data_IF_689491874138
#
_entry.id   IF_689491874138
#
_cell.length_a   1.000
_cell.length_b   1.000
_cell.length_c   1.000
_cell.angle_alpha   90.00
_cell.angle_beta   90.00
_cell.angle_gamma   90.00
#
_symmetry.space_group_name_H-M   'P 1'
#
loop_
_entity.id
_entity.type
_entity.pdbx_description
1 polymer ?
#
# COMPACT_ATOMS: atom_id res chain seq x y z
N UNK A 1 33.73 12.74 18.58
CA UNK A 1 34.14 14.78 18.39
C UNK A 1 34.84 14.53 17.65
N UNK A 2 35.48 14.60 16.59
CA UNK A 2 37.11 15.03 15.84
C UNK A 2 36.78 16.52 16.18
N UNK A 3 37.87 17.24 17.77
CA UNK A 3 38.17 18.19 17.51
C UNK A 3 39.57 18.38 16.65
N UNK A 4 38.97 19.34 15.95
CA UNK A 4 39.88 19.82 14.65
C UNK A 4 40.27 21.27 15.62
N UNK A 5 41.69 20.93 16.39
CA UNK A 5 42.59 21.64 16.75
C UNK A 5 43.15 22.68 15.96
N UNK A 6 42.71 23.80 15.67
CA UNK A 6 43.73 24.66 14.35
C UNK A 6 44.73 25.62 15.35
N UNK A 7 45.72 24.97 15.53
CA UNK A 7 46.95 25.75 16.71
C UNK A 7 46.92 27.07 16.31
N UNK A 8 47.45 27.75 17.08
CA UNK A 8 47.33 29.39 16.64
C UNK A 8 47.76 29.56 15.63
N UNK A 9 47.39 31.19 14.91
CA UNK A 9 47.83 32.00 13.83
C UNK A 9 48.93 32.56 14.04
N UNK A 10 50.29 31.91 13.00
CA UNK A 10 51.42 32.56 12.95
C UNK A 10 51.06 34.65 13.41
N UNK A 11 52.03 35.03 14.40
CA UNK A 11 52.24 35.87 14.72
C UNK A 11 52.43 36.99 13.79
N UNK A 12 51.69 38.51 14.42
CA UNK A 12 51.52 39.41 13.33
C UNK A 12 52.73 39.78 13.19
N UNK A 13 53.29 40.11 11.80
CA UNK A 13 54.37 40.62 11.49
C UNK A 13 54.35 42.43 11.46
N UNK A 14 55.17 43.00 11.82
CA UNK A 14 55.48 44.45 12.22
C UNK A 14 55.55 45.03 10.80
N UNK A 15 54.56 45.83 10.34
CA UNK A 15 54.50 46.71 9.26
C UNK A 15 55.77 47.48 9.17
N UNK A 16 56.67 47.77 8.92
CA UNK A 16 57.80 49.16 8.58
C UNK A 16 57.42 50.10 7.45
N UNK A 17 57.26 51.50 8.44
CA UNK A 17 56.70 52.29 7.61
C UNK A 17 57.88 52.81 5.97
N UNK A 18 57.41 52.90 5.20
CA UNK A 18 58.28 53.26 3.93
C UNK A 18 58.86 54.81 4.06
N UNK A 19 59.33 55.32 4.71
CA UNK A 19 60.08 56.74 4.31
C UNK A 19 59.53 57.78 3.24
N UNK A 20 58.62 58.85 3.39
CA UNK A 20 58.43 59.41 2.33
C UNK A 20 59.21 60.16 1.08
N UNK A 21 58.20 59.76 0.09
CA UNK A 21 58.44 60.37 -1.21
C UNK A 21 57.18 59.86 -2.23
N UNK A 22 56.43 60.57 -2.57
CA UNK A 22 55.70 61.14 -3.77
C UNK A 22 55.43 59.72 -4.89
N UNK A 23 55.27 58.75 -4.46
CA UNK A 23 54.97 56.95 -5.28
C UNK A 23 53.65 56.20 -5.25
N UNK A 24 52.72 56.10 -6.19
CA UNK A 24 51.54 55.52 -5.60
C UNK A 24 52.34 54.04 -5.03
N UNK A 25 52.29 53.34 -4.11
CA UNK A 25 52.61 52.47 -3.62
C UNK A 25 51.07 51.11 -3.87
N UNK A 26 51.40 49.96 -4.74
CA UNK A 26 50.48 48.89 -5.17
C UNK A 26 50.83 47.79 -4.21
N UNK A 27 49.83 47.69 -3.55
CA UNK A 27 49.84 46.34 -2.36
C UNK A 27 50.43 45.48 -2.70
N UNK A 28 51.06 44.69 -2.00
CA UNK A 28 51.19 42.92 -2.54
C UNK A 28 50.01 42.51 -2.29
N UNK A 29 49.73 41.23 -3.42
CA UNK A 29 49.04 40.42 -2.94
C UNK A 29 48.99 39.55 -2.01
N UNK A 30 47.51 39.26 -1.68
CA UNK A 30 47.46 38.28 -0.54
C UNK A 30 48.23 37.04 -0.37
N UNK A 31 48.55 37.35 1.14
CA UNK A 31 49.29 36.10 2.19
C UNK A 31 49.37 36.34 3.37
N UNK A 32 49.26 35.04 3.95
CA UNK A 32 49.17 34.68 5.75
C UNK A 32 50.60 35.51 6.20
N UNK A 33 51.30 36.38 6.26
CA UNK A 33 52.63 36.76 6.84
C UNK A 33 53.28 37.53 6.15
N UNK A 34 53.76 38.73 6.93
CA UNK A 34 54.12 40.47 6.61
C UNK A 34 54.92 40.04 5.49
N UNK A 35 54.83 40.49 4.25
CA UNK A 35 55.29 41.64 3.25
C UNK A 35 55.85 42.39 3.33
N UNK A 36 57.13 42.79 3.57
CA UNK A 36 58.17 44.05 3.77
C UNK A 36 57.41 45.39 2.67
N UNK A 37 57.40 46.38 3.38
CA UNK A 37 57.08 47.53 2.24
C UNK A 37 58.47 47.69 1.48
N UNK A 38 58.61 47.75 0.15
CA UNK A 38 59.06 48.36 -0.79
C UNK A 38 59.77 49.52 -1.00
N UNK A 39 60.54 49.99 -1.01
CA UNK A 39 61.09 51.35 -1.24
C UNK A 39 61.64 52.16 -2.28
N UNK A 40 60.35 52.69 -2.92
CA UNK A 40 60.55 52.81 -4.33
C UNK A 40 59.79 52.64 -5.53
N UNK A 41 60.11 52.32 -6.81
CA UNK A 41 59.78 51.68 -7.74
C UNK A 41 59.42 50.64 -7.18
N UNK A 42 59.77 49.84 -6.54
CA UNK A 42 59.99 48.50 -6.48
C UNK A 42 59.09 47.77 -5.88
N UNK A 43 58.59 46.28 -6.05
CA UNK A 43 57.47 45.64 -5.69
C UNK A 43 57.96 45.27 -4.25
N UNK A 44 56.98 45.20 -3.14
CA UNK A 44 57.97 44.86 -2.09
C UNK A 44 57.77 43.13 -2.20
N UNK A 45 58.41 42.80 -0.95
CA UNK A 45 58.59 41.18 -1.23
C UNK A 45 57.38 40.28 -0.84
N UNK A 46 57.05 39.32 -1.42
CA UNK A 46 56.09 39.04 -1.17
C UNK A 46 56.09 37.53 0.17
N UNK A 47 55.09 37.72 1.09
CA UNK A 47 54.53 37.44 1.88
C UNK A 47 55.28 35.80 2.19
N UNK A 48 56.08 35.02 3.17
CA UNK A 48 56.79 33.56 3.26
C UNK A 48 55.74 32.88 3.51
N UNK A 49 55.74 31.58 3.18
CA UNK A 49 54.95 30.70 2.57
C UNK A 49 54.81 29.93 4.30
N UNK A 50 53.49 29.52 4.94
CA UNK A 50 53.19 28.98 5.86
C UNK A 50 53.28 27.38 5.73
N UNK A 51 53.61 26.71 7.16
CA UNK A 51 53.24 25.50 7.15
C UNK A 51 51.67 24.98 7.34
N UNK A 52 50.53 24.20 6.57
CA UNK A 52 49.72 24.26 7.02
C UNK A 52 49.82 22.42 7.12
N UNK A 53 49.71 21.69 8.69
CA UNK A 53 49.27 20.77 9.00
C UNK A 53 47.93 20.72 9.68
N UNK A 54 47.76 19.47 8.42
CA UNK A 54 46.22 18.88 8.95
C UNK A 54 46.56 17.40 9.25
N UNK A 55 45.96 16.86 11.09
CA UNK A 55 46.41 16.05 11.45
C UNK A 55 44.95 15.08 11.57
N UNK A 56 44.63 14.09 11.10
CA UNK A 56 43.44 13.13 11.81
C UNK A 56 43.34 11.72 11.79
N UNK A 57 42.20 10.84 12.75
CA UNK A 57 42.74 9.20 12.90
C UNK A 57 42.23 8.82 11.80
N UNK A 58 43.23 7.29 11.88
CA UNK A 58 42.89 6.24 10.68
C UNK A 58 44.01 6.62 9.56
N UNK A 59 43.47 5.69 8.87
CA UNK A 59 44.21 5.17 7.57
C UNK A 59 44.50 7.09 6.53
N UNK A 60 45.64 6.92 5.34
CA UNK A 60 45.40 8.17 5.02
C UNK A 60 44.08 8.39 3.85
N UNK A 61 43.84 9.62 3.73
CA UNK A 61 42.60 9.62 2.76
C UNK A 61 43.25 9.88 1.54
N UNK A 62 44.43 9.24 0.70
CA UNK A 62 45.20 9.29 -0.45
C UNK A 62 45.84 10.94 -0.55
N UNK A 63 46.36 10.99 -2.09
CA UNK A 63 46.94 12.44 -2.30
C UNK A 63 46.18 13.27 -2.29
N UNK A 64 45.64 13.99 -1.55
CA UNK A 64 44.67 15.05 -1.14
C UNK A 64 45.31 16.10 -1.18
N UNK A 65 46.52 16.32 -1.75
CA UNK A 65 47.31 17.76 -1.52
C UNK A 65 48.44 17.15 -0.46
N UNK A 66 49.48 18.28 -0.58
CA UNK A 66 50.53 17.93 0.87
C UNK A 66 51.23 16.69 0.95
N UNK A 67 52.61 16.76 1.56
CA UNK A 67 52.89 15.19 1.92
C UNK A 67 52.49 14.58 2.94
N UNK A 68 52.20 13.15 2.44
CA UNK A 68 51.33 12.39 3.48
C UNK A 68 52.06 11.71 4.30
N UNK A 69 51.94 11.40 5.90
CA UNK A 69 53.14 11.04 6.78
C UNK A 69 51.92 10.28 7.49
N UNK A 70 51.99 8.81 8.03
CA UNK A 70 51.10 7.45 8.28
C UNK A 70 52.20 7.51 9.58
N UNK A 71 51.32 7.63 10.99
CA UNK A 71 51.92 7.11 12.42
C UNK A 71 51.01 6.04 12.79
N UNK A 72 51.35 5.83 14.05
CA UNK A 72 50.74 4.68 14.61
C UNK A 72 48.86 5.49 15.14
N UNK A 73 47.94 5.14 14.12
CA UNK A 73 46.76 5.31 14.36
C UNK A 73 46.21 6.74 13.89
N UNK A 74 47.34 7.71 13.20
CA UNK A 74 47.12 9.15 12.34
C UNK A 74 47.68 9.16 10.86
N UNK A 75 47.05 9.58 10.43
CA UNK A 75 47.94 10.70 9.10
C UNK A 75 47.96 12.04 9.19
N UNK A 76 48.66 12.92 9.00
CA UNK A 76 49.37 13.87 9.02
C UNK A 76 49.44 14.27 7.17
N UNK A 77 48.79 15.49 6.95
CA UNK A 77 49.07 16.37 5.63
C UNK A 77 49.66 17.16 5.62
N UNK A 78 51.06 17.46 5.54
CA UNK A 78 51.73 18.71 5.48
C UNK A 78 52.14 19.67 3.91
N UNK A 79 51.78 20.64 4.13
CA UNK A 79 51.46 21.34 2.52
C UNK A 79 53.36 22.85 2.43
N UNK A 80 53.94 22.27 2.00
CA UNK A 80 54.98 23.01 1.99
C UNK A 80 55.15 24.55 0.75
N UNK A 81 54.37 24.46 0.09
CA UNK A 81 54.51 25.18 -1.68
C UNK A 81 53.91 26.60 -1.45
N UNK A 82 54.46 27.80 -1.39
CA UNK A 82 53.84 28.99 -1.56
C UNK A 82 53.06 29.10 -2.83
N UNK A 83 51.57 29.07 -2.47
CA UNK A 83 50.81 29.30 -3.73
C UNK A 83 49.21 28.83 -3.14
N UNK A 84 48.14 28.66 -3.73
CA UNK A 84 47.09 28.05 -3.42
C UNK A 84 47.17 26.84 -3.60
N UNK A 85 47.36 26.13 -2.18
CA UNK A 85 47.16 24.23 -2.05
C UNK A 85 45.49 24.22 -1.81
N UNK A 86 44.84 23.81 -1.70
CA UNK A 86 43.42 23.18 -1.41
C UNK A 86 43.69 21.54 -0.57
N UNK A 87 43.23 21.59 0.48
CA UNK A 87 42.79 20.11 1.20
C UNK A 87 41.57 19.98 0.48
N UNK A 88 41.35 19.12 -0.26
CA UNK A 88 40.16 18.79 -1.06
C UNK A 88 39.52 17.21 -0.77
N UNK A 89 38.59 17.54 0.38
CA UNK A 89 37.85 16.27 1.25
C UNK A 89 36.60 15.85 0.38
N UNK A 90 36.56 16.78 -1.11
CA UNK A 90 35.12 16.28 -1.95
C UNK A 90 34.97 15.37 -2.19
N UNK A 91 36.12 14.37 -2.50
CA UNK A 91 36.37 13.06 -2.83
C UNK A 91 36.42 12.07 -1.95
N UNK A 92 36.22 12.47 -0.44
CA UNK A 92 36.57 11.32 0.56
C UNK A 92 34.93 10.77 0.94
N UNK A 93 34.76 9.60 0.63
CA UNK A 93 33.68 8.75 1.19
C UNK A 93 33.90 8.94 3.01
N UNK A 94 33.36 9.69 4.13
CA UNK A 94 33.52 9.92 5.45
C UNK A 94 32.18 8.83 5.84
N UNK A 95 31.40 8.03 4.66
CA UNK A 95 30.43 6.85 5.49
C UNK A 95 31.25 5.55 5.11
N UNK A 96 31.99 5.59 4.49
CA UNK A 96 32.62 4.62 4.42
C UNK A 96 34.44 4.30 5.42
N UNK A 97 34.39 5.35 6.07
CA UNK A 97 35.68 5.56 7.26
C UNK A 97 35.01 5.75 8.33
N UNK A 98 34.29 6.41 8.89
CA UNK A 98 33.23 6.21 10.09
C UNK A 98 32.80 4.86 10.94
N UNK A 99 32.88 4.20 11.77
CA UNK A 99 32.08 3.70 11.93
C UNK A 99 31.81 3.49 13.86
N UNK A 100 30.56 3.04 14.23
CA UNK A 100 29.89 3.15 15.82
C UNK A 100 29.13 2.44 16.30
N UNK A 101 29.60 1.55 16.77
CA UNK A 101 28.81 -0.13 16.92
C UNK A 101 28.32 0.22 18.56
N UNK A 102 27.19 0.01 18.77
CA UNK A 102 25.49 0.42 19.61
C UNK A 102 25.55 -0.93 20.33
N UNK A 103 25.89 -1.03 21.18
CA UNK A 103 25.97 -2.60 21.75
C UNK A 103 25.01 -2.76 23.18
N UNK A 104 24.66 -1.95 23.87
CA UNK A 104 24.00 -1.15 24.44
C UNK A 104 22.16 -0.96 24.20
N UNK A 105 21.13 -1.75 25.13
CA UNK A 105 19.76 -1.12 24.84
C UNK A 105 19.78 0.40 24.77
N UNK A 106 19.20 0.63 23.85
CA UNK A 106 18.49 1.75 23.78
C UNK A 106 16.78 1.80 23.75
N UNK A 107 16.67 2.46 24.81
CA UNK A 107 15.07 2.62 25.44
C UNK A 107 14.43 3.96 25.61
N UNK A 108 12.94 3.96 25.86
CA UNK A 108 12.24 5.44 25.62
C UNK A 108 11.94 5.26 25.07
N UNK A 109 10.76 6.94 24.43
CA UNK A 109 9.86 7.35 23.74
C UNK A 109 10.42 7.92 22.81
N UNK A 110 11.74 8.82 22.95
CA UNK A 110 12.17 9.22 22.17
C UNK A 110 12.49 8.96 20.76
N UNK A 111 12.47 10.35 19.79
CA UNK A 111 12.97 9.77 18.22
C UNK A 111 14.42 9.13 17.95
N UNK A 112 14.64 8.30 17.47
CA UNK A 112 16.74 7.81 17.53
C UNK A 112 16.57 8.84 16.11
N UNK A 113 17.59 9.76 15.63
CA UNK A 113 17.95 10.12 14.58
C UNK A 113 19.39 9.90 14.30
N UNK A 114 19.70 9.49 13.15
CA UNK A 114 21.09 9.38 12.34
C UNK A 114 21.74 10.20 11.70
N UNK A 115 22.60 11.60 11.71
CA UNK A 115 22.94 12.41 11.08
C UNK A 115 24.36 12.35 10.50
N UNK A 116 25.01 11.47 10.59
CA UNK A 116 26.33 10.86 10.46
C UNK A 116 27.12 11.75 8.81
N UNK A 117 28.35 11.60 8.76
CA UNK A 117 28.77 10.75 8.17
C UNK A 117 29.02 9.77 8.99
N UNK A 118 29.26 8.81 8.29
CA UNK A 118 29.67 7.48 8.68
C UNK A 118 28.47 6.29 9.14
N UNK A 119 28.86 4.96 9.50
CA UNK A 119 28.01 3.92 10.02
C UNK A 119 27.53 3.74 11.23
N UNK A 120 26.35 4.21 11.51
CA UNK A 120 25.81 3.70 13.17
C UNK A 120 25.50 2.29 12.78
N UNK A 121 26.24 0.90 14.12
CA UNK A 121 25.38 -0.36 13.79
C UNK A 121 24.73 -0.23 15.41
N UNK A 122 23.47 -0.89 15.30
CA UNK A 122 22.28 -1.14 16.43
C UNK A 122 22.69 -2.61 17.10
N UNK A 123 23.55 -3.11 17.42
CA UNK A 123 23.69 -4.79 17.73
C UNK A 123 23.00 -4.90 18.79
N UNK A 124 22.00 -4.56 19.44
CA UNK A 124 20.94 -4.91 20.02
C UNK A 124 19.64 -5.18 19.95
N UNK A 125 19.02 -5.95 20.64
CA UNK A 125 17.79 -5.43 20.25
C UNK A 125 16.93 -4.44 21.48
N UNK A 126 16.59 -3.13 21.10
CA UNK A 126 16.47 -1.92 21.20
C UNK A 126 15.20 -2.29 21.66
N UNK A 127 14.04 -1.37 22.61
CA UNK A 127 12.76 -0.79 23.05
C UNK A 127 12.32 0.26 23.48
N UNK A 128 13.47 1.14 22.35
CA UNK A 128 12.88 2.64 22.13
C UNK A 128 11.73 2.31 21.40
N UNK A 129 10.09 3.58 21.71
CA UNK A 129 9.51 3.38 20.62
C UNK A 129 9.12 4.55 20.03
N UNK A 130 9.61 5.91 20.06
CA UNK A 130 9.65 6.21 18.75
C UNK A 130 9.67 6.35 17.37
N UNK A 131 10.33 7.26 16.38
CA UNK A 131 10.80 7.08 15.43
C UNK A 131 12.26 6.78 15.26
N UNK A 132 12.97 6.12 14.48
CA UNK A 132 14.03 5.55 13.92
C UNK A 132 14.43 6.28 12.60
N UNK A 133 15.17 7.31 12.07
CA UNK A 133 15.23 7.80 11.13
C UNK A 133 16.65 7.72 10.83
N UNK A 134 17.72 7.64 9.73
CA UNK A 134 18.41 7.49 8.78
C UNK A 134 19.21 8.64 7.98
N UNK A 135 19.13 10.67 8.95
CA UNK A 135 18.66 11.36 8.27
C UNK A 135 19.86 12.05 7.44
N UNK A 136 21.07 11.04 7.45
CA UNK A 136 22.39 10.94 6.99
C UNK A 136 23.19 9.82 7.10
N UNK A 137 24.52 9.63 6.59
CA UNK A 137 25.12 8.40 6.63
C UNK A 137 24.46 6.47 6.29
N UNK A 138 25.41 5.65 6.80
CA UNK A 138 24.41 4.17 7.28
C UNK A 138 23.87 3.90 8.48
N UNK A 139 22.61 4.04 8.35
CA UNK A 139 22.10 2.57 9.86
C UNK A 139 22.13 1.41 9.48
N UNK A 140 23.17 0.61 10.31
CA UNK A 140 23.09 -0.76 10.20
C UNK A 140 22.15 -1.32 11.41
N UNK A 141 21.19 -1.93 11.19
CA UNK A 141 20.21 -2.71 11.57
C UNK A 141 21.25 -4.39 11.53
N UNK A 142 22.62 -4.06 13.02
CA UNK A 142 23.28 -4.91 13.80
C UNK A 142 22.82 -6.49 14.34
N UNK A 143 21.19 -6.08 14.69
CA UNK A 143 20.78 -7.46 15.38
C UNK A 143 19.23 -6.94 14.57
N UNK A 144 18.55 -8.64 14.51
CA UNK A 144 16.97 -8.41 13.70
C UNK A 144 15.89 -7.73 15.05
N UNK A 145 16.31 -7.82 16.06
CA UNK A 145 15.06 -6.49 16.59
C UNK A 145 15.98 -5.20 16.90
N UNK A 146 16.78 -4.91 16.17
CA UNK A 146 17.63 -3.79 16.47
C UNK A 146 16.14 -2.50 16.19
N UNK A 147 15.06 -2.63 15.82
CA UNK A 147 13.90 -1.87 15.83
C UNK A 147 12.70 -2.12 16.35
N UNK A 148 12.43 -3.23 16.87
CA UNK A 148 11.29 -4.35 17.59
C UNK A 148 10.33 -3.31 18.12
N UNK A 149 10.53 -2.44 18.33
CA UNK A 149 9.51 -1.44 19.27
C UNK A 149 9.45 0.19 18.82
N UNK A 150 10.33 0.28 17.56
CA UNK A 150 9.81 1.15 16.48
C UNK A 150 9.85 1.43 15.74
N UNK A 151 9.17 2.49 15.04
CA UNK A 151 8.69 2.95 13.67
C UNK A 151 9.85 3.30 12.89
N UNK A 152 10.41 2.70 11.77
CA UNK A 152 11.20 3.21 10.56
C UNK A 152 10.68 3.89 9.85
N UNK A 153 11.76 5.39 10.06
CA UNK A 153 10.66 6.27 8.93
C UNK A 153 11.44 6.82 7.55
N UNK A 154 11.43 6.20 6.59
CA UNK A 154 12.43 6.56 5.21
C UNK A 154 11.71 7.84 4.59
N UNK A 155 11.50 8.91 5.54
CA UNK A 155 11.16 10.15 5.06
C UNK A 155 12.19 10.67 3.51
N UNK A 156 11.67 11.04 2.62
CA UNK A 156 12.43 11.18 1.02
C UNK A 156 13.02 12.98 1.07
N UNK A 157 13.27 13.00 2.67
CA UNK A 157 13.82 14.45 3.02
C UNK A 157 14.95 13.93 3.44
N UNK A 158 15.10 13.32 3.86
CA UNK A 158 16.71 12.69 4.40
C UNK A 158 17.36 11.52 3.24
N UNK A 159 18.72 11.32 3.61
CA UNK A 159 19.83 11.22 2.82
C UNK A 159 20.44 9.64 3.11
N UNK A 160 20.23 9.34 4.11
CA UNK A 160 21.19 8.50 5.00
C UNK A 160 20.69 6.96 4.46
N UNK A 161 21.18 6.28 4.02
CA UNK A 161 21.13 4.33 4.10
C UNK A 161 20.48 3.76 5.43
N UNK A 162 19.88 2.75 5.30
CA UNK A 162 19.62 1.63 6.56
C UNK A 162 19.83 0.38 5.47
N UNK A 163 20.59 -0.35 6.59
CA UNK A 163 21.28 -1.59 6.11
C UNK A 163 20.79 -2.52 7.16
N UNK A 164 19.94 -3.95 6.45
CA UNK A 164 19.99 -5.19 7.20
C UNK A 164 21.34 -5.97 6.88
N UNK A 165 22.51 -5.52 8.43
CA UNK A 165 23.26 -6.16 8.08
C UNK A 165 23.55 -7.57 7.98
N UNK A 166 22.66 -8.72 8.99
CA UNK A 166 22.07 -10.17 9.05
C UNK A 166 21.32 -10.93 7.80
N UNK A 167 21.87 -12.00 7.38
CA UNK A 167 21.39 -12.67 5.95
C UNK A 167 20.45 -13.64 6.25
N UNK A 168 19.23 -13.82 6.23
CA UNK A 168 17.69 -14.64 6.11
C UNK A 168 17.65 -14.77 7.15
N UNK A 169 17.50 -13.21 8.53
CA UNK A 169 16.81 -12.91 9.26
C UNK A 169 15.72 -12.77 9.17
N UNK A 170 14.69 -12.84 10.51
CA UNK A 170 13.40 -12.02 10.78
C UNK A 170 13.61 -10.80 11.46
N UNK A 171 13.71 -9.34 10.32
CA UNK A 171 14.06 -8.30 11.38
C UNK A 171 12.50 -7.82 11.95
N UNK A 172 12.22 -7.27 12.99
CA UNK A 172 11.38 -7.13 13.58
C UNK A 172 11.49 -5.12 13.71
N UNK A 173 10.42 -4.66 12.86
CA UNK A 173 9.96 -2.83 12.91
C UNK A 173 8.93 -3.14 13.37
N UNK A 174 8.64 -1.99 14.34
CA UNK A 174 7.23 -1.94 14.96
C UNK A 174 6.59 -1.21 13.80
N UNK A 175 7.03 -0.62 13.34
CA UNK A 175 6.31 -0.36 11.99
C UNK A 175 7.01 0.46 10.63
N UNK A 176 6.92 0.33 9.80
CA UNK A 176 7.26 1.58 8.44
C UNK A 176 6.35 2.19 8.00
N UNK A 177 7.48 3.79 7.94
CA UNK A 177 6.58 4.50 6.90
C UNK A 177 7.62 5.38 5.65
N UNK A 178 7.08 6.08 5.16
CA UNK A 178 7.98 6.84 4.51
C UNK A 178 7.62 6.81 2.80
N UNK A 179 8.52 7.43 2.10
CA UNK A 179 8.78 6.79 0.41
C UNK A 179 10.12 6.50 -0.07
N UNK A 180 11.03 6.51 0.73
CA UNK A 180 12.73 6.02 0.74
C UNK A 180 12.53 4.62 0.08
N UNK A 181 13.32 4.17 -0.72
CA UNK A 181 13.38 2.65 -1.25
C UNK A 181 14.10 1.90 0.48
N UNK A 182 14.35 0.75 0.49
CA UNK A 182 14.70 -0.16 1.71
C UNK A 182 14.61 -1.77 0.60
N UNK A 183 16.32 -2.03 0.94
CA UNK A 183 16.77 -3.24 0.45
C UNK A 183 16.90 -3.87 1.29
N UNK A 184 15.77 -4.84 1.62
CA UNK A 184 15.76 -5.99 2.75
C UNK A 184 16.70 -7.26 2.69
N UNK A 185 17.00 -7.76 1.10
CA UNK A 185 18.05 -8.60 1.19
C UNK A 185 17.45 -9.96 0.81
N UNK A 186 17.86 -10.80 1.60
CA UNK A 186 17.48 -12.21 1.57
C UNK A 186 16.46 -12.13 3.27
N UNK A 187 15.98 -11.36 3.94
CA UNK A 187 15.50 -11.29 5.14
C UNK A 187 13.80 -11.14 5.08
N UNK A 188 13.49 -11.37 5.72
CA UNK A 188 11.59 -11.14 6.00
C UNK A 188 11.52 -9.70 7.22
N UNK A 189 11.13 -9.02 6.63
CA UNK A 189 10.38 -7.48 7.46
C UNK A 189 9.19 -7.69 7.91
N UNK A 190 9.51 -7.92 9.25
CA UNK A 190 8.07 -8.08 9.89
C UNK A 190 8.01 -6.93 10.73
N UNK A 191 6.59 -6.05 10.03
CA UNK A 191 5.75 -4.89 10.63
C UNK A 191 4.90 -4.49 10.85
N UNK A 192 4.40 -3.99 12.04
CA UNK A 192 3.46 -3.43 12.87
C UNK A 192 3.05 -3.51 14.45
N UNK A 193 3.85 -4.40 14.45
CA UNK A 193 4.20 -4.74 16.22
C UNK A 193 3.61 -3.66 16.81
N UNK A 194 3.35 -2.10 16.96
CA UNK A 194 3.45 -1.38 17.25
C UNK A 194 1.45 -0.96 17.50
N UNK A 195 0.66 -1.82 16.75
CA UNK A 195 -0.78 -1.92 16.03
C UNK A 195 -1.17 -0.43 15.63
N UNK A 196 0.17 0.25 15.18
CA UNK A 196 -0.29 1.82 14.50
C UNK A 196 -0.55 1.64 12.96
N UNK A 197 -1.47 2.13 12.51
CA UNK A 197 -1.65 2.47 10.89
C UNK A 197 -0.68 2.96 10.18
N UNK A 198 0.31 2.48 9.05
CA UNK A 198 1.15 3.06 8.00
C UNK A 198 1.19 2.81 7.19
N UNK A 199 1.56 4.06 6.03
CA UNK A 199 1.98 4.06 4.90
C UNK A 199 3.71 3.90 4.50
N UNK A 200 3.80 3.28 3.39
CA UNK A 200 5.39 2.80 2.88
C UNK A 200 5.09 3.14 1.13
N UNK A 201 5.32 3.98 1.00
CA UNK A 201 5.34 4.23 0.09
C UNK A 201 6.48 4.11 -1.42
N UNK A 202 7.79 3.61 -0.54
CA UNK A 202 8.62 3.38 -1.76
C UNK A 202 9.19 1.74 -1.74
N UNK A 203 9.86 1.63 -2.55
CA UNK A 203 10.47 0.20 -2.86
C UNK A 203 10.87 -0.73 -2.05
N UNK A 204 10.41 -1.87 -1.36
CA UNK A 204 11.05 -2.68 -0.73
C UNK A 204 11.74 -3.96 -1.97
N UNK A 205 12.81 -3.91 -1.58
CA UNK A 205 13.46 -5.16 -2.72
C UNK A 205 14.75 -5.80 -2.33
N UNK A 206 14.69 -7.34 -2.96
CA UNK A 206 15.49 -8.18 -2.26
C UNK A 206 14.50 -9.87 -2.71
N UNK A 207 15.83 -10.70 -2.52
CA UNK A 207 14.83 -12.20 -2.20
C UNK A 207 14.09 -12.11 -1.16
N UNK A 208 14.08 -11.63 0.06
CA UNK A 208 13.45 -11.92 0.93
C UNK A 208 11.81 -11.22 1.39
N UNK A 209 10.91 -11.67 2.24
CA UNK A 209 9.53 -11.45 2.06
C UNK A 209 9.10 -10.43 3.14
N UNK A 210 8.28 -10.24 3.56
CA UNK A 210 7.77 -9.53 4.47
C UNK A 210 6.11 -10.21 5.42
N UNK A 211 6.15 -10.33 6.44
CA UNK A 211 5.36 -10.67 7.51
C UNK A 211 4.28 -9.39 8.02
N UNK A 212 2.98 -9.05 7.49
CA UNK A 212 2.27 -7.91 8.56
C UNK A 212 1.67 -8.27 9.99
N UNK A 213 2.08 -8.06 10.28
CA UNK A 213 1.72 -8.25 12.71
C UNK A 213 1.02 -7.34 12.90
N UNK A 214 0.18 -7.29 13.70
CA UNK A 214 -0.44 -6.23 14.99
C UNK A 214 -2.13 -5.99 14.19
N UNK A 215 -2.47 -5.17 14.94
CA UNK A 215 -3.86 -4.73 14.35
C UNK A 215 -3.93 -3.97 13.31
N UNK A 216 -3.13 -2.88 13.38
CA UNK A 216 -3.18 -2.28 12.44
C UNK A 216 -2.98 -2.30 10.98
N UNK A 217 -3.42 -1.13 10.40
CA UNK A 217 -3.42 -1.01 8.61
C UNK A 217 -1.73 -1.33 8.20
N UNK A 218 -1.31 -1.91 7.38
CA UNK A 218 -0.06 -1.52 7.15
C UNK A 218 -0.35 -1.08 5.25
N UNK A 219 -0.09 -0.18 4.57
CA UNK A 219 -0.43 0.24 2.98
C UNK A 219 0.84 -0.17 2.25
N UNK A 220 1.25 -0.89 1.82
CA UNK A 220 2.07 -0.66 0.50
C UNK A 220 1.88 -0.12 -0.66
N UNK A 221 1.51 0.99 -0.81
CA UNK A 221 1.63 2.04 -1.59
C UNK A 221 3.07 2.15 -2.96
N UNK A 222 3.79 1.73 -2.54
CA UNK A 222 4.95 1.39 -3.67
C UNK A 222 5.01 0.76 -4.24
N UNK A 223 5.69 0.56 -5.60
CA UNK A 223 6.07 -0.53 -6.49
C UNK A 223 7.17 -1.62 -6.00
N UNK A 224 6.65 -2.47 -5.14
CA UNK A 224 7.79 -4.02 -4.42
C UNK A 224 8.49 -4.40 -5.09
N UNK A 225 9.97 -4.35 -5.31
CA UNK A 225 10.72 -5.29 -6.18
C UNK A 225 11.15 -6.60 -5.43
N UNK A 226 10.41 -7.16 -3.94
CA UNK A 226 10.87 -7.95 -3.15
C UNK A 226 10.39 -9.28 -3.86
N UNK A 227 10.97 -10.71 -4.03
CA UNK A 227 10.67 -11.43 -4.56
C UNK A 227 10.13 -12.73 -3.53
N UNK A 228 10.74 -12.56 -2.21
CA UNK A 228 9.66 -13.65 -1.04
C UNK A 228 8.46 -13.44 -0.65
N UNK A 229 8.04 -14.45 0.06
CA UNK A 229 6.56 -14.79 0.32
C UNK A 229 5.73 -13.40 1.09
N UNK A 230 4.62 -12.77 0.86
CA UNK A 230 3.73 -12.20 1.75
C UNK A 230 3.14 -12.60 2.64
N UNK A 231 3.00 -12.63 3.76
CA UNK A 231 2.52 -13.48 5.36
C UNK A 231 1.74 -12.32 6.09
N UNK A 232 0.65 -12.31 5.58
CA UNK A 232 -0.69 -11.17 6.54
C UNK A 232 -1.01 -11.84 7.94
N UNK A 233 -0.12 -11.81 8.58
CA UNK A 233 -0.72 -12.65 9.79
C UNK A 233 -1.61 -12.19 11.01
N UNK A 234 -1.76 -10.94 10.93
CA UNK A 234 -2.60 -9.83 11.60
C UNK A 234 -2.99 -8.96 10.98
N UNK A 235 -4.29 -7.77 11.44
CA UNK A 235 -4.44 -6.76 10.91
C UNK A 235 -4.74 -6.46 9.43
N UNK A 236 -4.36 -5.79 9.00
CA UNK A 236 -4.93 -5.28 7.04
C UNK A 236 -3.60 -5.09 6.69
N UNK A 237 -3.42 -5.87 5.56
CA UNK A 237 -2.43 -5.09 4.71
C UNK A 237 -2.86 -4.28 3.40
N UNK A 238 -3.04 -3.48 2.94
CA UNK A 238 -3.60 -3.12 1.88
C UNK A 238 -2.24 -2.51 1.04
N UNK A 239 -2.53 -3.26 -0.17
CA UNK A 239 -1.76 -3.17 -1.57
C UNK A 239 -2.46 -2.35 -2.35
N UNK A 240 -1.69 -1.12 -2.62
CA UNK A 240 -2.21 -0.12 -3.36
C UNK A 240 -1.21 0.38 -4.57
N UNK A 241 -0.11 -0.34 -4.47
CA UNK A 241 0.98 -0.29 -5.56
C UNK A 241 1.22 -1.52 -5.76
N UNK A 242 2.26 -2.50 -6.12
CA UNK A 242 2.78 -3.73 -6.66
C UNK A 242 3.50 -4.75 -5.57
N UNK A 243 3.26 -5.98 -5.63
CA UNK A 243 4.46 -6.52 -5.03
C UNK A 243 4.80 -7.50 -6.72
N UNK A 244 6.20 -8.21 -6.06
CA UNK A 244 6.71 -8.52 -7.32
C UNK A 244 6.44 -10.39 -7.96
N UNK A 245 6.10 -11.13 -7.15
CA UNK A 245 5.55 -12.54 -7.85
C UNK A 245 5.79 -13.21 -6.58
N UNK A 246 6.11 -13.34 -5.08
CA UNK A 246 6.30 -14.26 -3.93
C UNK A 246 4.91 -14.17 -3.62
N UNK A 247 4.48 -15.54 -3.18
CA UNK A 247 2.95 -16.12 -2.78
C UNK A 247 2.78 -15.02 -1.98
N UNK A 248 1.46 -14.76 -1.59
CA UNK A 248 1.08 -14.14 -0.79
C UNK A 248 -0.04 -15.32 -0.37
N UNK A 249 0.20 -14.99 1.38
CA UNK A 249 -1.30 -15.86 2.65
C UNK A 249 -1.42 -14.62 3.71
N UNK A 250 -3.09 -14.72 3.55
CA UNK A 250 -3.65 -14.08 4.65
C UNK A 250 -4.48 -15.28 5.69
N UNK A 251 -3.91 -14.91 6.19
CA UNK A 251 -3.78 -15.98 8.20
C UNK A 251 -5.56 -15.89 8.23
N UNK A 252 -5.77 -16.81 9.66
CA UNK A 252 -7.44 -16.55 10.09
C UNK A 252 -7.11 -14.72 11.16
N UNK A 253 -8.22 -14.38 10.88
CA UNK A 253 -8.32 -13.03 11.56
C UNK A 253 -7.35 -11.65 11.02
N UNK A 254 -6.81 -11.81 9.92
CA UNK A 254 -6.03 -10.96 8.99
C UNK A 254 -6.89 -10.83 7.70
N UNK A 255 -6.72 -9.18 7.30
CA UNK A 255 -7.16 -8.94 5.69
C UNK A 255 -6.30 -8.37 4.70
N UNK A 256 -6.53 -8.59 3.35
CA UNK A 256 -6.02 -8.16 2.65
C UNK A 256 -7.12 -6.90 1.75
N UNK A 257 -6.28 -6.25 1.06
CA UNK A 257 -7.37 -4.88 0.35
C UNK A 257 -6.39 -4.15 -0.47
N UNK A 258 -7.22 -3.00 -1.08
CA UNK A 258 -6.36 -2.27 -1.69
C UNK A 258 -6.91 -2.46 -2.90
N UNK A 259 -6.13 -1.16 -4.02
CA UNK A 259 -6.33 -1.17 -5.47
C UNK A 259 -5.26 -1.55 -6.43
N UNK A 260 -4.45 -2.16 -5.89
CA UNK A 260 -3.05 -2.50 -6.38
C UNK A 260 -3.37 -3.51 -7.22
N UNK A 261 -1.85 -4.59 -7.33
CA UNK A 261 -1.53 -4.99 -8.15
C UNK A 261 -0.43 -6.79 -7.55
N UNK A 262 -0.74 -7.86 -7.04
CA UNK A 262 -0.21 -8.69 -6.70
C UNK A 262 -0.09 -9.70 -7.40
N UNK A 263 1.47 -10.12 -7.89
CA UNK A 263 2.09 -10.62 -8.33
C UNK A 263 2.11 -12.07 -8.49
N UNK A 264 2.13 -12.33 -7.06
CA UNK A 264 2.33 -13.66 -6.72
C UNK A 264 1.02 -14.22 -6.50
N UNK A 265 0.98 -15.92 -6.19
CA UNK A 265 -0.35 -16.51 -6.17
C UNK A 265 -1.02 -15.87 -5.04
N UNK A 266 -2.14 -15.69 -4.56
CA UNK A 266 -2.52 -15.34 -3.15
C UNK A 266 -3.73 -16.35 -2.69
N UNK A 267 -3.71 -16.91 -1.40
CA UNK A 267 -4.33 -17.84 -0.79
C UNK A 267 -5.32 -16.73 0.64
N UNK A 268 -6.17 -17.32 0.52
CA UNK A 268 -7.07 -16.79 2.10
C UNK A 268 -7.37 -17.85 2.59
N UNK A 269 -6.83 -18.08 3.82
CA UNK A 269 -7.18 -19.12 4.81
C UNK A 269 -8.43 -19.18 5.59
N UNK A 270 -8.72 -20.50 6.00
CA UNK A 270 -10.07 -19.77 6.89
C UNK A 270 -10.02 -18.81 8.02
N UNK A 271 -11.10 -17.96 7.76
CA UNK A 271 -11.29 -16.64 8.50
C UNK A 271 -10.81 -15.40 8.55
N UNK A 272 -9.68 -15.37 7.17
CA UNK A 272 -9.08 -13.94 6.35
C UNK A 272 -10.28 -13.39 5.86
N UNK A 273 -10.55 -12.63 5.78
CA UNK A 273 -10.73 -11.34 5.02
C UNK A 273 -10.45 -10.82 3.52
N UNK A 274 -11.03 -10.77 2.86
CA UNK A 274 -10.63 -10.20 1.41
C UNK A 274 -11.64 -8.75 1.43
N UNK A 275 -10.75 -7.62 1.30
CA UNK A 275 -11.72 -6.42 1.33
C UNK A 275 -11.16 -5.39 0.38
N UNK A 276 -11.08 -6.12 -1.15
CA UNK A 276 -11.01 -5.30 -2.31
C UNK A 276 -10.56 -3.72 -2.05
N UNK A 277 -10.16 -3.14 -2.94
CA UNK A 277 -9.65 -1.53 -2.74
C UNK A 277 -9.50 -0.74 -0.95
N UNK A 278 -9.79 0.49 -1.16
CA UNK A 278 -10.01 1.11 0.43
C UNK A 278 -11.54 1.53 0.48
N UNK A 279 -12.12 0.67 0.14
CA UNK A 279 -13.71 1.06 0.13
C UNK A 279 -14.03 1.98 -0.89
N UNK A 280 -15.44 1.66 -1.70
CA UNK A 280 -14.68 0.61 -2.97
C UNK A 280 -13.06 1.00 -3.59
N UNK A 281 -13.02 -0.43 -4.34
CA UNK A 281 -12.18 -0.09 -5.09
C UNK A 281 -11.46 -1.38 -5.86
N UNK A 282 -10.83 -1.48 -6.97
CA UNK A 282 -10.56 -2.43 -8.25
C UNK A 282 -9.00 -3.35 -7.97
N UNK A 283 -8.80 -4.67 -7.31
CA UNK A 283 -8.01 -5.08 -7.19
C UNK A 283 -7.61 -6.40 -8.22
N UNK A 284 -6.10 -6.40 -8.49
CA UNK A 284 -5.96 -7.41 -9.67
C UNK A 284 -4.27 -8.20 -8.58
N UNK A 285 -4.91 -9.52 -9.38
CA UNK A 285 -3.95 -10.60 -9.04
C UNK A 285 -3.77 -11.41 -10.07
N UNK A 286 -2.69 -11.54 -11.07
CA UNK A 286 -1.63 -12.04 -11.98
C UNK A 286 -1.31 -13.00 -12.04
N UNK A 287 -1.04 -14.24 -11.04
CA UNK A 287 -0.73 -15.45 -10.46
C UNK A 287 -2.17 -16.36 -9.55
N UNK A 288 -3.14 -16.07 -10.05
CA UNK A 288 -4.24 -16.63 -9.05
C UNK A 288 -4.64 -16.37 -7.62
N UNK A 289 -5.96 -17.03 -7.55
CA UNK A 289 -6.56 -16.34 -6.44
C UNK A 289 -7.04 -17.22 -5.85
N UNK A 290 -7.25 -17.67 -4.39
CA UNK A 290 -7.76 -19.16 -3.91
C UNK A 290 -8.28 -18.69 -2.64
N UNK A 291 -9.52 -18.58 -2.35
CA UNK A 291 -10.42 -19.04 -1.30
C UNK A 291 -10.36 -19.74 -0.59
N UNK A 292 -10.07 -20.05 0.41
CA UNK A 292 -9.98 -21.79 0.79
C UNK A 292 -11.33 -21.51 2.23
N UNK A 293 -12.40 -22.80 2.52
CA UNK A 293 -13.07 -22.74 3.23
C UNK A 293 -12.81 -22.04 4.98
N UNK A 294 -14.39 -21.06 4.65
CA UNK A 294 -14.05 -20.28 6.08
C UNK A 294 -13.68 -19.08 6.08
N UNK A 295 -13.25 -18.74 4.76
CA UNK A 295 -12.62 -17.47 3.99
C UNK A 295 -13.70 -16.11 3.89
N UNK A 296 -13.69 -15.09 4.01
CA UNK A 296 -14.87 -14.35 3.56
C UNK A 296 -14.27 -13.34 2.38
N UNK A 297 -15.29 -13.07 1.46
CA UNK A 297 -14.92 -12.10 0.94
C UNK A 297 -16.12 -10.88 0.81
N UNK A 298 -15.23 -9.96 1.35
CA UNK A 298 -16.21 -8.50 1.24
C UNK A 298 -16.61 -7.74 -0.03
N UNK A 299 -17.64 -7.59 -0.44
CA UNK A 299 -17.48 -6.71 -1.60
C UNK A 299 -18.75 -5.31 -1.06
N UNK A 300 -18.15 -4.07 -1.77
CA UNK A 300 -18.93 -3.00 -0.49
C UNK A 300 -19.67 -2.91 -2.50
N UNK A 301 -21.11 -1.63 -1.89
CA UNK A 301 -21.44 -1.01 -2.82
C UNK A 301 -21.90 0.54 -2.36
N UNK A 302 -21.32 1.46 -2.86
CA UNK A 302 -21.02 2.97 -1.79
C UNK A 302 -22.85 3.93 -2.82
N UNK A 303 -23.11 3.53 -4.13
CA UNK A 303 -24.14 4.33 -4.35
C UNK A 303 -25.29 3.36 -5.03
N UNK A 304 -26.80 3.79 -5.10
CA UNK A 304 -27.33 3.07 -6.03
C UNK A 304 -27.39 3.01 -7.75
N UNK A 305 -26.44 2.52 -8.41
CA UNK A 305 -25.79 1.91 -9.17
C UNK A 305 -25.42 0.66 -9.63
N UNK A 306 -25.52 0.20 -10.62
CA UNK A 306 -25.08 -0.75 -11.73
C UNK A 306 -23.31 -0.84 -12.58
N UNK A 307 -23.01 0.59 -12.74
CA UNK A 307 -21.81 1.39 -13.10
C UNK A 307 -20.47 1.16 -11.98
N UNK A 308 -19.59 2.01 -12.41
CA UNK A 308 -18.64 2.44 -11.43
C UNK A 308 -17.75 1.43 -11.10
N UNK A 309 -17.91 -0.18 -11.65
CA UNK A 309 -16.85 -0.84 -11.29
C UNK A 309 -15.44 -0.68 -10.90
N UNK A 310 -15.16 -0.32 -10.01
CA UNK A 310 -13.70 -0.10 -8.97
C UNK A 310 -13.50 1.10 -8.38
N UNK A 311 -14.92 1.81 -8.67
CA UNK A 311 -14.51 3.04 -8.08
C UNK A 311 -16.21 3.17 -7.11
N UNK A 312 -17.36 2.44 -7.39
CA UNK A 312 -18.68 2.86 -6.57
C UNK A 312 -18.69 1.71 -6.42
N UNK A 313 -18.28 0.28 -6.57
CA UNK A 313 -18.16 -1.42 -5.90
C UNK A 313 -17.10 -1.71 -6.29
N UNK A 314 -16.73 -2.70 -4.72
CA UNK A 314 -15.33 -3.38 -5.09
C UNK A 314 -15.41 -4.22 -6.34
N UNK A 315 -14.62 -4.84 -7.04
CA UNK A 315 -13.68 -5.83 -8.11
C UNK A 315 -12.49 -5.80 -7.60
N UNK A 316 -12.68 -7.19 -8.71
CA UNK A 316 -11.52 -7.89 -8.83
C UNK A 316 -11.26 -8.23 -9.98
N UNK A 317 -10.12 -8.16 -10.50
CA UNK A 317 -9.22 -9.15 -11.77
C UNK A 317 -8.11 -10.32 -11.60
N UNK A 318 -8.58 -11.27 -11.73
CA UNK A 318 -7.64 -12.59 -11.97
C UNK A 318 -7.31 -13.05 -13.32
N UNK A 319 -5.93 -13.34 -13.56
CA UNK A 319 -5.26 -13.30 -14.61
C UNK A 319 -4.17 -14.41 -14.06
N UNK A 320 -3.46 -14.89 -14.72
CA UNK A 320 -2.41 -16.25 -15.37
C UNK A 320 -2.65 -17.52 -14.90
N UNK A 321 -3.30 -17.61 -13.46
CA UNK A 321 -4.58 -18.74 -13.17
C UNK A 321 -5.94 -18.45 -12.93
N UNK A 322 -6.31 -19.67 -12.88
CA UNK A 322 -7.81 -19.85 -12.04
C UNK A 322 -7.92 -18.96 -10.87
N UNK A 323 -9.34 -18.90 -11.16
CA UNK A 323 -9.73 -18.17 -9.19
C UNK A 323 -10.39 -19.24 -8.97
N UNK A 324 -9.97 -19.83 -7.74
CA UNK A 324 -10.29 -20.92 -7.00
C UNK A 324 -11.02 -20.32 -5.77
N UNK A 325 -12.41 -21.01 -5.68
CA UNK A 325 -13.30 -20.84 -4.39
C UNK A 325 -13.88 -21.92 -3.73
N UNK A 326 -13.50 -22.69 -2.64
CA UNK A 326 -13.72 -23.72 -2.36
C UNK A 326 -14.98 -23.39 -1.28
N UNK A 327 -16.02 -24.53 -1.06
CA UNK A 327 -17.32 -24.67 -0.33
C UNK A 327 -16.90 -23.88 1.19
N UNK A 328 -17.57 -23.40 1.49
CA UNK A 328 -17.79 -22.59 2.89
C UNK A 328 -17.13 -21.28 2.69
N UNK A 329 -16.91 -20.60 1.63
CA UNK A 329 -16.59 -19.46 1.83
C UNK A 329 -17.59 -18.36 1.77
N UNK A 330 -17.65 -17.44 2.54
CA UNK A 330 -18.97 -16.28 2.75
C UNK A 330 -18.52 -15.04 1.95
N UNK A 331 -19.75 -14.55 1.29
CA UNK A 331 -19.72 -13.67 0.47
C UNK A 331 -20.33 -12.22 1.44
N UNK A 332 -19.90 -11.63 2.27
CA UNK A 332 -20.52 -10.22 2.60
C UNK A 332 -20.29 -9.42 1.81
N UNK A 333 -21.78 -8.49 1.75
CA UNK A 333 -22.58 -7.72 0.91
C UNK A 333 -22.52 -6.32 1.63
N UNK A 334 -21.56 -5.33 1.77
CA UNK A 334 -22.21 -3.76 2.37
C UNK A 334 -22.28 -3.45 1.27
N UNK A 335 -23.20 -2.57 2.38
CA UNK A 335 -23.83 -1.34 1.66
C UNK A 335 -24.28 -0.25 2.61
N UNK A 336 -24.16 -0.13 3.90
CA UNK A 336 -23.41 0.61 4.68
C UNK A 336 -22.06 0.82 5.52
N UNK A 337 -21.35 0.94 3.87
CA UNK A 337 -19.63 1.61 4.12
C UNK A 337 -19.49 3.07 4.56
N UNK A 338 -18.60 3.35 4.78
CA UNK A 338 -18.13 4.40 4.66
C UNK A 338 -18.40 5.36 3.25
N UNK A 339 -19.00 6.21 4.02
CA UNK A 339 -19.55 7.62 2.34
C UNK A 339 -20.54 6.97 1.70
N UNK A 340 -21.17 5.84 1.84
CA UNK A 340 -22.38 4.75 0.96
C UNK A 340 -23.74 6.06 1.21
N UNK A 341 -24.70 5.48 0.02
CA UNK A 341 -25.72 5.93 -0.37
C UNK A 341 -26.88 5.10 -0.72
N UNK A 342 -26.28 4.23 -0.39
CA UNK A 342 -27.45 3.07 -1.14
C UNK A 342 -28.87 3.00 -0.06
N UNK A 343 -29.83 3.20 -0.72
CA UNK A 343 -31.21 3.49 0.00
C UNK A 343 -32.20 1.80 -0.53
N UNK A 344 -32.52 1.09 -0.14
CA UNK A 344 -33.26 0.23 -0.34
C UNK A 344 -34.35 0.55 -1.17
N UNK A 345 -35.28 1.30 -0.72
CA UNK A 345 -36.29 2.35 -1.29
C UNK A 345 -36.17 2.94 -2.51
N UNK A 346 -34.99 3.39 -2.91
CA UNK A 346 -34.80 3.60 -4.49
C UNK A 346 -34.95 2.60 -5.77
N UNK A 347 -35.37 3.34 -6.80
CA UNK A 347 -36.32 2.65 -7.89
C UNK A 347 -35.30 1.49 -8.33
N UNK A 348 -33.65 1.64 -8.20
CA UNK A 348 -32.83 1.21 -8.73
C UNK A 348 -33.22 -0.81 -8.11
N UNK A 349 -33.48 -0.79 -6.74
CA UNK A 349 -34.11 -1.93 -6.37
C UNK A 349 -35.53 -2.25 -6.56
N UNK A 350 -35.92 -1.70 -7.09
CA UNK A 350 -37.25 -2.56 -8.07
C UNK A 350 -37.04 -3.40 -9.28
N UNK A 351 -36.07 -3.46 -9.88
CA UNK A 351 -35.95 -3.84 -10.71
C UNK A 351 -34.30 -5.29 -10.74
N UNK A 352 -34.36 -6.32 -11.42
CA UNK A 352 -33.12 -7.00 -11.44
C UNK A 352 -31.97 -6.50 -12.05
N UNK A 353 -30.94 -6.29 -11.02
CA UNK A 353 -29.68 -6.18 -10.99
C UNK A 353 -28.55 -7.10 -11.19
N UNK A 354 -27.22 -6.50 -11.82
CA UNK A 354 -25.71 -7.29 -11.83
C UNK A 354 -24.86 -6.56 -11.91
N UNK A 355 -23.90 -6.96 -10.90
CA UNK A 355 -22.49 -6.15 -11.33
C UNK A 355 -21.52 -7.65 -11.88
N UNK A 356 -20.12 -6.74 -12.09
CA UNK A 356 -19.15 -7.74 -12.64
C UNK A 356 -18.51 -7.35 -11.79
N UNK A 357 -18.23 -8.50 -10.64
CA UNK A 357 -17.67 -8.43 -9.24
C UNK A 357 -16.21 -9.03 -9.56
N UNK A 358 -16.17 -10.33 -10.34
CA UNK A 358 -14.61 -11.01 -10.52
C UNK A 358 -14.84 -11.12 -12.13
N UNK A 359 -13.42 -10.30 -12.91
CA UNK A 359 -13.27 -10.43 -13.92
C UNK A 359 -11.86 -11.85 -14.33
N UNK A 360 -12.00 -12.96 -14.46
CA UNK A 360 -10.99 -13.88 -14.53
C UNK A 360 -10.72 -14.16 -15.87
N UNK A 361 -9.62 -13.48 -16.41
CA UNK A 361 -8.90 -14.28 -17.43
C UNK A 361 -8.80 -15.69 -18.06
N UNK A 362 -8.38 -15.85 -16.53
CA UNK A 362 -7.59 -17.25 -16.99
C UNK A 362 -8.89 -18.78 -15.97
N UNK A 363 -10.01 -18.33 -16.03
CA UNK A 363 -11.56 -18.74 -15.60
C UNK A 363 -11.54 -19.27 -13.84
N UNK A 364 -12.50 -19.80 -14.09
CA UNK A 364 -13.30 -20.39 -12.43
C UNK A 364 -13.20 -21.99 -12.31
N UNK A 365 -12.45 -22.05 -11.28
CA UNK A 365 -12.68 -23.15 -10.45
C UNK A 365 -13.25 -23.44 -8.83
N UNK A 366 -13.97 -23.36 -9.52
CA UNK A 366 -15.59 -23.27 -8.02
C UNK A 366 -16.78 -24.44 -8.13
N UNK A 367 -17.07 -24.96 -6.68
CA UNK A 367 -18.26 -26.32 -6.91
C UNK A 367 -19.63 -24.79 -6.93
N UNK A 368 -20.63 -25.70 -7.06
CA UNK A 368 -21.97 -24.74 -7.31
C UNK A 368 -22.32 -24.96 -5.68
N UNK A 369 -22.84 -23.77 -5.04
CA UNK A 369 -22.99 -22.86 -5.24
C UNK A 369 -21.46 -22.02 -5.33
N UNK A 370 -20.93 -21.23 -6.13
CA UNK A 370 -19.52 -20.07 -5.76
C UNK A 370 -19.42 -19.81 -4.51
N UNK A 371 -20.07 -19.18 -3.71
CA UNK A 371 -20.33 -18.87 -2.28
C UNK A 371 -21.65 -19.77 -1.50
N UNK A 372 -21.48 -20.34 -0.51
CA UNK A 372 -22.30 -21.15 0.28
C UNK A 372 -23.07 -20.35 0.98
N UNK A 373 -22.76 -19.12 1.84
CA UNK A 373 -23.09 -18.00 2.35
C UNK A 373 -22.91 -16.68 1.64
N UNK A 374 -24.18 -16.17 1.96
CA UNK A 374 -24.28 -14.46 0.92
C UNK A 374 -24.84 -13.71 2.70
N UNK A 375 -24.14 -13.04 2.94
CA UNK A 375 -24.15 -12.16 4.19
C UNK A 375 -24.57 -10.93 3.50
N UNK A 376 -25.92 -9.84 3.96
CA UNK A 376 -26.00 -8.54 3.54
C UNK A 376 -26.38 -7.85 4.67
N UNK A 377 -25.73 -6.58 4.47
CA UNK A 377 -25.63 -5.25 5.86
C UNK A 377 -26.99 -4.29 5.57
N UNK A 378 -27.31 -3.83 6.39
CA UNK A 378 -28.05 -2.84 6.37
C UNK A 378 -28.01 -1.45 5.55
N UNK A 379 -28.83 -1.03 4.56
CA UNK A 379 -28.54 -0.18 3.74
C UNK A 379 -27.97 1.23 4.40
N UNK A 380 -27.11 2.07 3.66
CA UNK A 380 -26.81 3.66 4.75
C UNK A 380 -28.10 4.25 5.53
N UNK A 381 -29.22 3.66 5.79
CA UNK A 381 -30.18 4.28 6.36
C UNK A 381 -30.69 3.34 7.68
N UNK A 382 -29.70 2.37 7.36
CA UNK A 382 -30.01 1.38 8.52
C UNK A 382 -30.82 -0.08 8.65
N UNK A 383 -31.86 0.45 6.75
CA UNK A 383 -32.66 -0.84 6.97
C UNK A 383 -32.62 -2.02 6.13
N UNK A 384 -32.78 -2.85 7.12
CA UNK A 384 -32.43 -4.24 6.54
C UNK A 384 -33.12 -4.89 4.82
N UNK A 385 -32.47 -5.44 3.87
CA UNK A 385 -32.95 -5.39 2.50
C UNK A 385 -34.34 -6.48 2.60
N UNK A 386 -34.76 -6.78 3.94
CA UNK A 386 -35.67 -8.25 4.00
C UNK A 386 -37.14 -7.09 4.27
N UNK A 387 -36.79 -5.92 5.36
CA UNK A 387 -37.37 -5.13 5.71
C UNK A 387 -38.22 -3.65 4.28
N UNK A 388 -37.25 -3.61 3.65
CA UNK A 388 -37.59 -2.58 2.58
C UNK A 388 -38.43 -3.43 1.08
N UNK A 389 -37.66 -4.61 1.34
CA UNK A 389 -37.79 -5.79 0.33
C UNK A 389 -37.88 -6.83 0.30
N UNK A 390 -39.08 -7.16 0.57
CA UNK A 390 -39.55 -8.66 0.91
C UNK A 390 -39.16 -9.51 -0.18
N UNK A 391 -38.41 -10.91 0.16
CA UNK A 391 -38.89 -12.10 -1.42
C UNK A 391 -37.45 -11.71 -1.55
N UNK A 392 -36.93 -10.42 -1.88
CA UNK A 392 -35.45 -9.93 -2.90
C UNK A 392 -34.69 -10.57 -1.78
N UNK A 393 -33.82 -10.95 -3.01
CA UNK A 393 -32.01 -11.90 -2.67
C UNK A 393 -31.51 -11.80 -3.59
N UNK A 394 -29.83 -11.77 -3.41
CA UNK A 394 -28.75 -11.74 -3.67
C UNK A 394 -28.35 -13.21 -4.41
N UNK A 395 -27.51 -13.37 -5.49
CA UNK A 395 -26.99 -14.59 -6.05
C UNK A 395 -25.96 -14.32 -6.85
N UNK A 396 -24.82 -15.21 -6.90
CA UNK A 396 -23.81 -15.51 -7.94
C UNK A 396 -24.29 -16.51 -9.40
N UNK A 397 -23.85 -15.73 -10.08
CA UNK A 397 -23.64 -16.35 -11.14
C UNK A 397 -22.63 -16.32 -12.10
N UNK A 398 -22.31 -17.19 -12.94
CA UNK A 398 -21.13 -17.48 -13.78
C UNK A 398 -21.77 -16.52 -15.05
N UNK A 399 -21.10 -15.95 -16.17
CA UNK A 399 -21.11 -15.15 -17.32
C UNK A 399 -19.42 -15.45 -18.02
N UNK A 400 -19.81 -16.56 -18.80
CA UNK A 400 -18.35 -16.57 -19.74
C UNK A 400 -16.93 -17.50 -18.46
N UNK A 401 -16.07 -16.44 -17.95
CA UNK A 401 -15.30 -16.56 -17.31
C UNK A 401 -15.28 -15.76 -16.45
N UNK A 402 -16.30 -14.92 -15.91
CA UNK A 402 -16.83 -13.90 -15.29
C UNK A 402 -17.52 -14.43 -13.84
N UNK A 403 -17.34 -13.89 -13.39
CA UNK A 403 -18.43 -13.68 -11.69
C UNK A 403 -19.25 -12.65 -11.27
N UNK A 404 -20.59 -12.76 -11.43
CA UNK A 404 -21.22 -11.79 -11.70
C UNK A 404 -21.98 -12.21 -10.47
N UNK A 405 -22.33 -11.09 -9.53
CA UNK A 405 -23.51 -10.45 -8.54
C UNK A 405 -24.56 -10.47 -9.17
N UNK A 406 -25.54 -10.66 -8.47
CA UNK A 406 -27.26 -10.27 -9.11
C UNK A 406 -28.00 -10.19 -8.09
N UNK A 407 -28.87 -8.85 -8.18
CA UNK A 407 -29.72 -8.99 -7.15
C UNK A 407 -31.22 -9.31 -7.65
N UNK A 408 -32.31 -9.96 -7.53
CA UNK A 408 -33.10 -10.20 -7.77
C UNK A 408 -34.68 -9.43 -7.30
N UNK A 409 -35.13 -8.40 -7.48
CA UNK A 409 -35.91 -7.48 -7.01
C UNK A 409 -37.08 -8.36 -7.09
N UNK A 410 -38.04 -7.82 -5.48
CA UNK A 410 -39.27 -8.96 -5.15
C UNK A 410 -40.26 -9.16 -6.55
N UNK A 411 -40.70 -10.30 -6.41
CA UNK A 411 -41.81 -10.59 -7.38
C UNK A 411 -43.06 -10.01 -7.38
N UNK A 412 -43.67 -8.71 -7.80
CA UNK A 412 -44.63 -8.20 -7.33
C UNK A 412 -45.78 -9.39 -6.89
N UNK A 413 -46.36 -9.23 -5.73
CA UNK A 413 -47.81 -10.10 -5.41
C UNK A 413 -48.89 -9.64 -6.71
N UNK A 414 -49.12 -11.08 -6.91
CA UNK A 414 -50.38 -10.37 -7.74
C UNK A 414 -51.05 -9.85 -7.29
N UNK A 415 -51.41 -8.54 -7.78
CA UNK A 415 -52.39 -7.74 -7.35
C UNK A 415 -53.77 -8.43 -7.25
N UNK A 416 -54.41 -8.39 -5.91
CA UNK A 416 -55.71 -9.36 -5.57
C UNK A 416 -56.76 -9.00 -6.98
N UNK A 417 -56.40 -7.97 -7.44
CA UNK A 417 -57.75 -8.02 -8.74
C UNK A 417 -57.08 -8.77 -9.84
N UNK A 418 -56.14 -9.14 -10.19
CA UNK A 418 -55.70 -10.31 -11.49
C UNK A 418 -56.57 -11.49 -10.87
N UNK A 419 -56.90 -12.09 -9.47
CA UNK A 419 -57.41 -13.13 -9.55
C UNK A 419 -59.08 -12.82 -9.11
N UNK A 420 -59.54 -11.56 -8.83
CA UNK A 420 -61.03 -11.39 -9.09
C UNK A 420 -61.18 -11.30 -10.20
N UNK A 421 -60.47 -10.87 -11.24
CA UNK A 421 -61.13 -10.43 -12.82
C UNK A 421 -61.03 -11.68 -13.11
N UNK A 422 -60.37 -12.95 -13.14
CA UNK A 422 -60.71 -14.09 -13.20
C UNK A 422 -62.25 -14.77 -12.68
N UNK A 423 -62.33 -14.46 -11.23
CA UNK A 423 -63.31 -14.61 -11.02
C UNK A 423 -64.68 -14.39 -11.07
N UNK A 424 -64.60 -12.94 -11.76
CA UNK A 424 -66.13 -12.10 -11.74
C UNK A 424 -66.19 -12.42 -13.67
N UNK A 425 -65.54 -12.67 -14.44
CA UNK A 425 -65.08 -13.42 -15.66
C UNK A 425 -66.29 -14.48 -15.45
N UNK A 426 -65.56 -15.48 -14.46
CA UNK A 426 -66.46 -16.91 -14.42
C UNK A 426 -67.62 -16.96 -14.10
N UNK A 427 -67.45 -15.62 -13.19
CA UNK A 427 -69.56 -15.34 -12.94
C UNK A 427 -70.44 -14.52 -13.38
N UNK A 428 -69.87 -14.23 -14.65
CA UNK A 428 -70.49 -13.34 -15.66
C UNK A 428 -71.07 -14.46 -16.60
N UNK A 429 -69.88 -15.36 -16.88
CA UNK A 429 -69.80 -16.54 -17.79
C UNK A 429 -71.37 -17.31 -17.42
N UNK A 430 -71.61 -17.72 -16.12
CA UNK A 430 -72.60 -18.22 -15.68
C UNK A 430 -74.19 -18.06 -15.47
N UNK A 431 -73.64 -16.43 -15.08
CA UNK A 431 -75.15 -15.81 -15.12
C UNK A 431 -75.79 -15.12 -16.74
N UNK A 432 -74.64 -15.57 -17.69
CA UNK A 432 -75.39 -15.03 -19.11
C UNK A 432 -75.79 -16.64 -19.65
N UNK A 433 -75.37 -17.67 -18.89
CA UNK A 433 -75.96 -19.57 -19.04
C UNK A 433 -77.52 -19.66 -18.18
N UNK A 434 -77.65 -18.37 -17.51
CA UNK A 434 -78.86 -18.43 -17.11
C UNK A 434 -79.78 -18.14 -17.56
N UNK A 435 -79.25 -16.86 -18.35
CA UNK A 435 -80.23 -16.17 -18.92
C UNK A 435 -81.17 -16.89 -19.81
N UNK A 436 -80.00 -17.31 -20.41
CA UNK A 436 -80.56 -17.98 -21.88
C UNK A 436 -81.26 -19.65 -21.60
N UNK A 437 -81.54 -19.66 -20.94
CA UNK A 437 -82.38 -20.88 -20.14
C UNK A 437 -84.07 -20.47 -19.92
N UNK A 438 -84.04 -19.07 -19.74
CA UNK A 438 -85.40 -18.69 -19.44
C UNK A 438 -85.99 -17.92 -20.36
N UNK A 439 -85.29 -18.02 -21.86
CA UNK A 439 -85.84 -17.44 -22.77
C UNK A 439 -86.56 -18.68 -24.25
N UNK A 440 -86.46 -19.52 -23.88
CA UNK A 440 -87.06 -20.69 -24.75
C UNK A 440 -88.60 -21.05 -24.35
N UNK A 441 -89.29 -20.50 -25.87
CA UNK A 441 -89.92 -20.75 -26.07
C UNK A 441 -91.49 -21.46 -25.24
N UNK A 442 -92.66 -20.55 -26.18
CA UNK A 442 -94.09 -21.02 -25.57
C UNK A 442 -94.06 -21.44 -27.35
N UNK A 443 -94.09 -22.99 -27.15
CA UNK A 443 -95.14 -23.60 -28.70
C UNK A 443 -96.54 -23.47 -28.04
N UNK A 444 -97.72 -23.27 -29.02
CA UNK A 444 -98.83 -23.94 -29.28
C UNK A 444 -98.68 -24.99 -29.35
N UNK A 445 -100.05 -25.91 -29.32
CA UNK A 445 -100.10 -27.44 -29.49
C UNK A 445 -101.08 -27.22 -30.93
N UNK A 446 -100.89 -28.30 -31.81
CA UNK A 446 -101.36 -27.79 -33.19
C UNK A 446 -102.13 -30.00 -33.30
N UNK A 447 -102.71 -30.08 -33.74
CA UNK A 447 -103.54 -31.60 -33.57
C UNK A 447 -102.88 -32.03 -35.01
N UNK A 448 -103.02 -33.25 -34.93
CA UNK A 448 -103.83 -33.82 -36.42
C UNK A 448 -102.26 -34.39 -37.42
N UNK A 449 -102.60 -35.95 -37.31
CA UNK A 449 -102.46 -37.17 -38.07
C UNK A 449 -101.39 -37.54 -39.13
N UNK A 450 -101.03 -38.71 -39.38
CA UNK A 450 -100.55 -39.33 -39.81
C UNK A 450 -99.58 -39.46 -41.49
N UNK A 451 -98.59 -40.64 -41.29
CA UNK A 451 -98.32 -41.33 -42.34
C UNK A 451 -96.58 -40.93 -42.99
N UNK A 452 -95.87 -41.93 -42.67
CA UNK A 452 -94.98 -42.16 -43.95
C UNK A 452 -93.84 -41.36 -44.71
N UNK A 453 -93.03 -42.16 -44.55
CA UNK A 453 -91.95 -41.41 -45.68
C UNK A 453 -90.56 -40.74 -45.57
N UNK A 454 -89.58 -41.56 -45.08
CA UNK A 454 -87.91 -40.89 -45.91
C UNK A 454 -88.16 -39.94 -46.90
N UNK A 455 -86.72 -39.27 -46.62
CA UNK A 455 -85.90 -38.91 -47.49
C UNK A 455 -84.53 -38.50 -46.47
N UNK A 456 -83.30 -38.76 -47.00
CA UNK A 456 -81.93 -38.33 -46.10
C UNK A 456 -81.74 -36.72 -47.54
N UNK A 457 -80.51 -36.39 -46.25
CA UNK A 457 -79.68 -35.50 -47.01
C UNK A 457 -79.89 -34.12 -46.99
N UNK A 458 -78.97 -33.10 -46.14
CA UNK A 458 -77.67 -32.59 -45.77
C UNK A 458 -77.68 -32.06 -44.66
#
# INVERSE_FOLDING_TARGET
>A
MNTGFMGPLGGAGGGGQGGGGGGWAISGTNGLGGGGGGGGLSIGGNGGSGVVIVRYQGASLGAIGGSVTTGSGFTVHQFSTVGNSSFDMSGVDMNARLGVVQNGVISGSGDLSFSGPGQLTLNAANTHTGFTRALAGTLNLGHANALQSSTLDMNSANNGTVALTQSGQTYNVAGLQGSRDLAIGSNTLSVGANNNSTTYSGNLSGTGGVSKVGTGTFDLSGANAYTGTTDVAAGKLLVNGSTAGGAVTVQNSASLGGTGTLNGSTTFLSGSIHTPGNSPGLQTFTSGLTYNTGSTFEWELTSNTTTGRGTIFDAVNVSGSPLLIQSGVTSSLVFNGTGSTVDWTDALWGMNQSWLVFSSAAGITAGSPFFDTINVTNDSNGVSLAAARATAFFSWSRSGNDLILNYSAPVPEPTSMAIFGLGALGFAYRARRKRLKNQGVRCKPVTEVNRVNKVRCQ
#
